data_IF_013778717601
#
_entry.id   IF_013778717601
#
_cell.length_a   1.000
_cell.length_b   1.000
_cell.length_c   1.000
_cell.angle_alpha   90.00
_cell.angle_beta   90.00
_cell.angle_gamma   90.00
#
_symmetry.space_group_name_H-M   'P 1'
#
loop_
_entity.id
_entity.type
_entity.pdbx_description
1 polymer ?
#
# COMPACT_ATOMS: atom_id res chain seq x y z
N UNK A 1 17.44 -4.56 -16.93
CA UNK A 1 16.25 -4.29 -15.33
C UNK A 1 17.19 -5.44 -14.31
N UNK A 2 17.64 -4.78 -13.59
CA UNK A 2 18.19 -6.00 -12.11
C UNK A 2 17.12 -6.44 -11.72
N UNK A 3 17.25 -7.50 -11.55
CA UNK A 3 16.38 -8.68 -10.77
C UNK A 3 15.99 -8.00 -9.42
N UNK A 4 16.72 -7.79 -8.80
CA UNK A 4 16.70 -7.30 -7.35
C UNK A 4 16.97 -5.96 -6.83
N UNK A 5 16.24 -5.73 -5.83
CA UNK A 5 16.11 -3.70 -5.45
C UNK A 5 16.56 -4.27 -3.77
N UNK A 6 17.88 -3.23 -3.68
CA UNK A 6 17.94 -3.39 -2.32
C UNK A 6 17.73 -1.79 -1.39
N UNK A 7 16.72 -2.41 -0.37
CA UNK A 7 16.14 -1.07 -0.04
C UNK A 7 16.53 -0.88 1.75
N UNK A 8 17.39 -0.02 1.80
CA UNK A 8 18.20 0.37 3.12
C UNK A 8 16.91 0.45 3.85
N UNK A 9 16.67 -0.28 5.04
CA UNK A 9 15.62 0.07 6.15
C UNK A 9 15.89 0.53 6.95
N UNK A 10 15.26 2.15 7.22
CA UNK A 10 15.46 2.65 8.80
C UNK A 10 16.61 3.40 8.86
N UNK A 11 17.24 3.28 7.47
CA UNK A 11 19.03 3.97 7.86
C UNK A 11 18.76 5.15 6.42
N UNK A 12 19.50 6.36 7.56
CA UNK A 12 19.82 7.17 5.99
C UNK A 12 21.09 7.20 5.57
N UNK A 13 22.05 6.39 5.63
CA UNK A 13 23.03 6.13 5.38
C UNK A 13 23.73 4.44 5.61
N UNK A 14 23.17 3.92 4.61
CA UNK A 14 23.71 2.49 4.43
C UNK A 14 25.22 2.27 4.03
N UNK A 15 25.84 1.27 5.44
CA UNK A 15 27.10 0.55 4.96
C UNK A 15 26.85 -0.36 3.27
N UNK A 16 28.08 0.50 2.48
CA UNK A 16 28.19 -0.45 1.02
C UNK A 16 28.04 -1.83 0.89
N UNK A 17 27.77 -2.32 0.44
CA UNK A 17 26.85 -3.48 0.54
C UNK A 17 27.53 -4.73 -0.88
N UNK A 18 28.43 -5.25 -0.56
CA UNK A 18 29.41 -6.16 -1.36
C UNK A 18 28.53 -7.60 -1.35
N UNK A 19 28.15 -7.59 -2.57
CA UNK A 19 27.62 -9.08 -3.10
C UNK A 19 28.59 -9.34 -4.17
N UNK A 20 29.86 -11.01 -3.73
CA UNK A 20 30.65 -11.79 -4.53
C UNK A 20 31.50 -10.59 -5.30
N UNK A 21 32.05 -9.43 -4.43
CA UNK A 21 33.05 -8.75 -4.66
C UNK A 21 32.59 -7.25 -5.55
N UNK A 22 31.56 -7.03 -5.94
CA UNK A 22 30.53 -6.21 -6.48
C UNK A 22 29.83 -4.87 -5.72
N UNK A 23 30.02 -3.75 -5.84
CA UNK A 23 29.35 -3.14 -4.99
C UNK A 23 27.61 -3.17 -5.77
N UNK A 24 27.21 -2.98 -4.70
CA UNK A 24 25.62 -3.02 -5.28
C UNK A 24 24.96 -1.70 -4.50
N UNK A 25 24.41 -1.16 -5.61
CA UNK A 25 23.57 0.20 -5.15
C UNK A 25 22.24 0.11 -4.31
N UNK A 26 21.88 1.01 -3.66
CA UNK A 26 21.01 0.90 -2.96
C UNK A 26 19.66 1.69 -3.14
N UNK A 27 18.66 1.62 -3.12
CA UNK A 27 17.51 2.33 -4.34
C UNK A 27 16.50 2.72 -2.61
N UNK A 28 15.87 3.96 -2.25
CA UNK A 28 15.03 4.09 -1.39
C UNK A 28 13.17 3.38 -1.34
N UNK A 29 13.31 2.58 -2.76
CA UNK A 29 12.13 2.00 -2.73
C UNK A 29 12.51 0.95 -3.57
N UNK A 30 11.41 -0.28 -3.42
CA UNK A 30 11.14 -1.56 -3.86
C UNK A 30 9.91 -2.21 -3.88
N UNK A 31 9.46 -3.49 -4.64
CA UNK A 31 8.61 -3.63 -4.49
C UNK A 31 8.87 -5.46 -4.10
N UNK A 32 7.58 -6.04 -3.48
CA UNK A 32 7.91 -7.27 -3.02
C UNK A 32 6.02 -7.95 -3.34
N UNK A 33 6.03 -9.15 -4.49
CA UNK A 33 4.63 -9.66 -4.38
C UNK A 33 3.80 -8.48 -4.35
N UNK A 34 3.72 -6.95 -5.53
CA UNK A 34 2.70 -6.56 -5.37
C UNK A 34 2.90 -5.05 -4.38
N UNK A 35 3.33 -5.08 -3.18
CA UNK A 35 3.48 -4.52 -1.68
C UNK A 35 4.47 -3.40 -2.28
N UNK A 36 4.70 -2.19 -1.73
CA UNK A 36 5.54 -1.19 -2.30
C UNK A 36 6.41 -1.29 -0.93
N UNK A 37 7.93 -0.92 -0.89
CA UNK A 37 8.45 -0.82 0.36
C UNK A 37 9.37 0.38 0.16
N UNK A 38 9.34 1.38 1.15
CA UNK A 38 10.84 2.17 1.12
C UNK A 38 11.53 2.18 2.43
N UNK A 39 12.65 3.13 2.56
CA UNK A 39 13.28 3.06 3.43
C UNK A 39 12.55 3.43 5.13
N UNK A 40 11.62 3.85 4.94
CA UNK A 40 10.51 4.18 5.91
C UNK A 40 9.48 2.38 5.93
N UNK A 41 9.46 1.61 5.70
CA UNK A 41 8.64 -0.01 5.42
C UNK A 41 7.03 0.35 4.37
N UNK A 42 6.29 -0.01 5.37
CA UNK A 42 5.48 -0.60 3.97
C UNK A 42 4.37 1.14 4.77
N UNK A 43 4.36 1.85 5.21
CA UNK A 43 3.57 2.73 5.76
C UNK A 43 2.60 3.68 4.65
N UNK A 44 3.16 3.40 3.59
CA UNK A 44 2.14 4.44 2.71
C UNK A 44 1.20 3.64 1.94
N UNK A 45 1.04 2.04 2.27
CA UNK A 45 -0.33 1.15 1.35
C UNK A 45 -1.56 1.69 2.20
N UNK A 46 -0.97 2.36 3.39
CA UNK A 46 -2.84 3.10 3.97
C UNK A 46 -3.14 3.98 3.03
N UNK A 47 -2.02 4.68 3.15
CA UNK A 47 -2.84 6.40 2.18
C UNK A 47 -3.34 6.16 0.97
N UNK A 48 -2.43 4.51 0.15
CA UNK A 48 -2.88 4.41 -1.02
C UNK A 48 -4.25 3.80 -1.40
N UNK A 49 -4.66 2.72 0.16
CA UNK A 49 -5.76 2.56 0.05
C UNK A 49 -7.03 3.30 0.12
N UNK A 50 -6.81 4.20 1.35
CA UNK A 50 -8.19 5.44 1.76
C UNK A 50 -8.27 6.00 0.43
N UNK A 51 -7.16 6.83 -0.29
CA UNK A 51 -7.21 6.76 -1.70
C UNK A 51 -8.23 6.07 -3.07
N UNK A 52 -7.99 4.84 -2.95
CA UNK A 52 -8.19 3.89 -3.70
C UNK A 52 -10.30 4.17 -3.21
N UNK A 53 -10.42 3.94 -2.18
CA UNK A 53 -11.74 3.96 -1.40
C UNK A 53 -12.28 5.56 -2.16
N UNK A 54 -11.99 6.34 -1.78
CA UNK A 54 -12.28 7.85 -2.32
C UNK A 54 -12.77 7.51 -3.66
N UNK A 55 -11.28 6.99 -4.30
CA UNK A 55 -11.95 6.74 -5.80
C UNK A 55 -12.82 6.11 -6.26
N UNK A 56 -13.76 4.54 -5.31
CA UNK A 56 -13.92 3.68 -5.31
C UNK A 56 -15.70 4.36 -5.47
N UNK A 57 -15.66 5.61 -4.48
CA UNK A 57 -16.90 5.99 -3.68
C UNK A 57 -17.60 6.92 -4.72
N UNK A 58 -16.16 7.99 -4.98
CA UNK A 58 -16.96 8.57 -6.23
C UNK A 58 -17.07 8.29 -7.29
N UNK A 59 -17.17 7.16 -8.05
CA UNK A 59 -17.32 6.26 -9.24
C UNK A 59 -19.03 5.96 -8.82
N UNK A 60 -19.30 5.46 -7.41
CA UNK A 60 -20.14 4.81 -6.63
C UNK A 60 -21.50 6.47 -6.72
N UNK A 61 -20.79 7.73 -6.09
CA UNK A 61 -22.13 8.69 -6.44
C UNK A 61 -22.67 8.39 -8.05
N UNK A 62 -22.18 7.78 -8.76
CA UNK A 62 -22.64 7.69 -10.28
C UNK A 62 -24.46 6.97 -9.86
N UNK A 63 -24.06 5.87 -8.91
CA UNK A 63 -25.37 5.57 -9.01
C UNK A 63 -26.36 5.85 -7.81
N UNK A 64 -26.19 6.97 -7.16
CA UNK A 64 -27.08 7.32 -6.16
C UNK A 64 -28.54 6.87 -6.42
N UNK A 65 -28.88 7.08 -7.19
CA UNK A 65 -30.62 6.82 -7.46
C UNK A 65 -30.99 5.55 -7.64
N UNK A 66 -30.06 4.40 -7.60
CA UNK A 66 -30.25 3.15 -7.60
C UNK A 66 -31.03 3.18 -6.14
N UNK A 67 -32.18 1.94 -6.13
CA UNK A 67 -32.59 1.61 -4.99
C UNK A 67 -31.15 1.32 -3.56
N UNK A 68 -31.51 1.49 -2.33
CA UNK A 68 -30.53 1.57 -1.26
C UNK A 68 -30.48 -0.44 -1.58
N UNK A 69 -30.72 -1.50 -1.85
CA UNK A 69 -30.17 -2.46 -1.59
C UNK A 69 -29.23 -3.05 -2.52
N UNK A 70 -29.31 -2.37 -3.52
CA UNK A 70 -28.20 -2.58 -4.91
C UNK A 70 -27.35 -1.63 -4.61
N UNK A 71 -27.32 -0.39 -3.78
CA UNK A 71 -26.22 0.83 -3.38
C UNK A 71 -25.44 0.03 -2.38
N UNK A 72 -26.28 -0.88 -1.31
CA UNK A 72 -25.41 -1.97 -0.50
C UNK A 72 -24.43 -2.66 -1.24
N UNK A 73 -25.26 -3.71 -1.94
CA UNK A 73 -24.56 -4.68 -2.81
C UNK A 73 -23.13 -4.02 -3.37
N UNK A 74 -22.77 -2.73 -3.63
CA UNK A 74 -21.94 -1.95 -4.81
C UNK A 74 -21.04 -1.84 -3.74
N UNK A 75 -21.71 -1.00 -2.31
CA UNK A 75 -20.40 -1.08 -1.23
C UNK A 75 -19.39 -2.34 -1.04
N UNK A 76 -20.76 -3.14 -0.26
CA UNK A 76 -20.15 -4.59 0.18
C UNK A 76 -19.28 -4.85 -1.28
N UNK A 77 -19.08 -4.82 -2.49
CA UNK A 77 -18.80 -6.04 -3.16
C UNK A 77 -17.18 -4.86 -3.54
N UNK A 78 -17.84 -3.39 -3.57
CA UNK A 78 -16.38 -3.13 -4.21
C UNK A 78 -15.64 -1.91 -3.37
N UNK A 79 -16.16 -1.29 -2.31
CA UNK A 79 -15.37 -0.42 -0.97
C UNK A 79 -14.94 -1.45 0.16
N UNK A 80 -15.59 -2.41 0.11
CA UNK A 80 -15.20 -3.47 1.56
C UNK A 80 -13.94 -4.09 1.70
N UNK A 81 -13.56 -4.86 0.08
CA UNK A 81 -12.68 -5.92 0.12
C UNK A 81 -11.34 -4.85 0.20
N UNK A 82 -11.44 -3.12 -0.27
CA UNK A 82 -10.32 -2.94 -0.22
C UNK A 82 -9.99 -1.92 0.74
N UNK A 83 -11.07 -2.23 1.65
CA UNK A 83 -10.85 -2.22 3.40
C UNK A 83 -10.17 -3.04 3.80
N UNK A 84 -10.85 -4.31 3.77
CA UNK A 84 -10.96 -5.61 4.95
C UNK A 84 -9.97 -6.62 4.56
N UNK A 85 -9.31 -6.56 3.11
CA UNK A 85 -8.22 -7.32 2.85
C UNK A 85 -6.94 -6.52 2.40
N UNK A 86 -6.03 -6.18 3.27
CA UNK A 86 -4.99 -5.90 2.90
C UNK A 86 -4.03 -6.50 2.93
N UNK A 87 -2.75 -6.36 1.76
CA UNK A 87 -2.18 -6.69 1.56
C UNK A 87 -0.22 -6.87 2.35
N UNK A 88 -1.22 -5.88 3.43
CA UNK A 88 0.32 -5.77 4.38
C UNK A 88 -0.12 -6.08 5.75
N UNK A 89 -0.14 -6.39 6.81
CA UNK A 89 -0.89 -7.17 8.13
C UNK A 89 -0.86 -5.63 8.68
N UNK A 90 -2.26 -5.32 9.29
CA UNK A 90 -2.61 -4.51 9.49
C UNK A 90 -2.35 -4.21 10.79
N UNK A 91 -1.49 -5.03 11.50
CA UNK A 91 -1.29 -5.19 13.00
C UNK A 91 0.78 -4.40 12.69
N UNK A 92 0.96 -4.47 11.71
CA UNK A 92 2.62 -3.94 11.40
C UNK A 92 2.50 -2.13 11.56
N UNK A 93 1.55 -1.93 11.72
CA UNK A 93 1.14 -0.38 11.49
C UNK A 93 0.49 0.47 12.54
N UNK A 94 1.29 1.90 12.34
CA UNK A 94 0.79 2.37 13.55
C UNK A 94 -0.64 2.68 13.80
N UNK A 95 -1.02 2.81 15.23
CA UNK A 95 -2.27 3.46 15.73
C UNK A 95 -2.60 4.89 14.51
N UNK A 96 -1.93 6.05 14.60
CA UNK A 96 -1.62 7.08 13.79
C UNK A 96 -2.07 6.61 12.38
N UNK A 97 -1.81 5.52 12.14
CA UNK A 97 -2.32 5.23 10.68
C UNK A 97 -2.98 4.18 10.21
N UNK A 98 -3.61 3.77 11.12
CA UNK A 98 -4.98 2.44 11.09
C UNK A 98 -6.06 3.84 11.34
N UNK A 99 -5.95 4.74 12.09
CA UNK A 99 -7.23 5.90 12.12
C UNK A 99 -7.12 6.69 10.91
N UNK A 100 -6.65 6.23 10.10
CA UNK A 100 -7.33 6.83 8.82
C UNK A 100 -7.82 6.26 7.77
N UNK A 101 -7.77 4.87 7.86
CA UNK A 101 -8.56 3.59 7.45
C UNK A 101 -10.22 4.40 7.54
#
# INVERSE_FOLDING_TARGET
MAKFTFVPLATKTPAPLRVDGDDVGFSPRGSLLGLSVSTMGYTTHVSQRVARVKLALTRLYRFRDLATGLKLHLIKALVIPILSYPPVPLYTLSHTAISRL
#
